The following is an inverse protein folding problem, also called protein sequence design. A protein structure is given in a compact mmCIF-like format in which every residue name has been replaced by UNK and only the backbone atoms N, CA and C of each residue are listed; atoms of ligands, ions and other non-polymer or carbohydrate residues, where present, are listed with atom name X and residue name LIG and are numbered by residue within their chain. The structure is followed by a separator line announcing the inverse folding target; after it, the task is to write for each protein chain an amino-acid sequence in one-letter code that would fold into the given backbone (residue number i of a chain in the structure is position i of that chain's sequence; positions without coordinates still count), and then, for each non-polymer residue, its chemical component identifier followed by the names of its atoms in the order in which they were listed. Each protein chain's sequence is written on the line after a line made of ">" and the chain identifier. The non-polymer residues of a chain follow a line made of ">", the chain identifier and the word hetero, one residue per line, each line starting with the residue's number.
data_IF_365469217508
#
_entry.id   IF_365469217508
#
_cell.length_a   1.000
_cell.length_b   1.000
_cell.length_c   1.000
_cell.angle_alpha   90.00
_cell.angle_beta   90.00
_cell.angle_gamma   90.00
#
_symmetry.space_group_name_H-M   'P 1'
#
loop_
_entity.id
_entity.type
_entity.pdbx_description
1 polymer ?
#
# COMPACT_ATOMS: atom_id res chain seq x y z
N UNK A 1 -7.53 -23.42 10.45
CA UNK A 1 -8.48 -23.18 11.19
C UNK A 1 -8.41 -22.07 11.88
N UNK A 2 -9.93 -21.65 11.66
CA UNK A 2 -10.35 -19.88 12.13
C UNK A 2 -11.61 -19.93 12.55
N UNK A 3 -11.54 -18.98 13.74
CA UNK A 3 -13.03 -18.83 14.20
C UNK A 3 -13.80 -17.36 13.82
N UNK A 4 -14.96 -17.54 13.26
CA UNK A 4 -15.84 -16.42 12.80
C UNK A 4 -16.92 -16.35 13.82
N UNK A 5 -17.29 -14.93 14.44
CA UNK A 5 -18.41 -14.93 14.81
C UNK A 5 -19.43 -14.93 13.85
N UNK A 6 -21.12 -15.23 14.04
CA UNK A 6 -21.71 -15.49 13.38
C UNK A 6 -23.25 -14.89 13.89
N UNK A 7 -23.96 -13.93 13.41
CA UNK A 7 -25.04 -13.64 13.66
C UNK A 7 -26.45 -14.85 13.73
N UNK A 8 -26.48 -14.77 15.63
CA UNK A 8 -27.42 -15.71 15.63
C UNK A 8 -28.55 -14.88 16.28
N UNK A 9 -30.16 -15.53 15.86
CA UNK A 9 -31.45 -14.89 16.45
C UNK A 9 -31.36 -15.69 17.81
N UNK A 10 -31.10 -16.42 17.93
CA UNK A 10 -31.69 -17.26 19.22
C UNK A 10 -30.55 -17.73 20.21
N UNK A 11 -29.08 -16.91 19.68
CA UNK A 11 -28.12 -16.76 21.32
C UNK A 11 -28.40 -15.36 21.86
N UNK A 12 -28.74 -15.09 23.31
CA UNK A 12 -28.58 -13.96 23.79
C UNK A 12 -27.32 -13.03 23.72
N UNK A 13 -26.14 -13.40 23.14
CA UNK A 13 -24.87 -12.79 22.62
C UNK A 13 -25.59 -12.21 21.57
N UNK A 14 -26.21 -12.70 20.60
CA UNK A 14 -26.82 -11.97 19.00
C UNK A 14 -25.77 -12.76 18.27
N UNK A 15 -24.48 -13.85 18.44
CA UNK A 15 -23.98 -14.38 17.65
C UNK A 15 -23.53 -16.16 18.59
N UNK A 16 -23.43 -16.47 17.31
CA UNK A 16 -22.59 -18.12 18.10
C UNK A 16 -21.11 -17.87 16.99
N UNK A 17 -19.96 -18.31 17.56
CA UNK A 17 -18.93 -19.19 17.10
C UNK A 17 -18.96 -20.37 16.16
N UNK A 18 -18.27 -19.98 15.21
CA UNK A 18 -18.10 -20.77 13.74
C UNK A 18 -16.74 -21.52 13.73
N UNK A 19 -16.35 -22.40 13.87
CA UNK A 19 -15.25 -23.15 13.63
C UNK A 19 -15.14 -23.33 12.09
N UNK A 20 -13.85 -22.73 11.40
CA UNK A 20 -13.82 -23.25 9.87
C UNK A 20 -12.62 -23.99 9.53
N UNK A 21 -12.36 -24.74 9.44
CA UNK A 21 -10.83 -25.93 9.43
C UNK A 21 -10.14 -25.07 8.23
N UNK A 22 -10.54 -24.77 6.96
CA UNK A 22 -10.19 -24.37 5.54
C UNK A 22 -9.61 -22.65 5.99
N UNK A 23 -10.31 -22.57 7.37
CA UNK A 23 -10.38 -21.02 7.72
C UNK A 23 -10.88 -19.86 6.67
N UNK A 24 -12.22 -20.59 5.77
CA UNK A 24 -12.69 -19.45 5.27
C UNK A 24 -14.22 -19.82 5.61
N UNK A 25 -15.26 -18.65 5.54
CA UNK A 25 -16.51 -18.14 5.11
C UNK A 25 -16.98 -18.85 4.27
N UNK A 26 -18.03 -19.62 3.66
CA UNK A 26 -18.78 -20.20 2.36
C UNK A 26 -19.16 -18.93 1.84
N UNK A 27 -19.21 -19.26 0.43
CA UNK A 27 -19.18 -18.09 -0.69
C UNK A 27 -19.63 -19.15 -2.24
N UNK A 28 -21.04 -19.43 -1.97
CA UNK A 28 -21.65 -19.64 -2.67
C UNK A 28 -22.85 -19.40 -3.31
N UNK A 29 -23.87 -19.65 -3.78
CA UNK A 29 -25.19 -18.95 -3.86
C UNK A 29 -26.24 -19.74 -3.06
N UNK A 30 -25.73 -20.50 -2.34
CA UNK A 30 -26.54 -21.37 -1.33
C UNK A 30 -26.52 -20.95 0.23
N UNK A 31 -24.83 -20.00 0.36
CA UNK A 31 -24.18 -19.56 1.45
C UNK A 31 -23.34 -18.87 1.00
N UNK A 32 -23.75 -17.32 2.05
CA UNK A 32 -22.45 -16.68 2.02
C UNK A 32 -22.42 -15.88 3.08
N UNK A 33 -21.60 -15.27 3.64
CA UNK A 33 -21.59 -13.77 4.74
C UNK A 33 -20.93 -12.86 4.46
N UNK A 34 -21.89 -12.08 4.95
CA UNK A 34 -21.63 -10.21 5.07
C UNK A 34 -20.82 -9.94 6.60
N UNK A 35 -19.91 -9.09 6.56
CA UNK A 35 -19.62 -8.32 7.61
C UNK A 35 -21.08 -7.35 7.98
N UNK A 36 -21.56 -7.70 9.44
CA UNK A 36 -22.98 -6.93 9.96
C UNK A 36 -22.62 -6.10 11.35
N UNK A 37 -21.67 -7.02 12.31
CA UNK A 37 -21.61 -6.20 13.34
C UNK A 37 -20.35 -6.09 13.87
N UNK A 38 -19.36 -5.14 14.85
CA UNK A 38 -18.28 -5.30 15.29
C UNK A 38 -18.50 -5.56 17.31
N UNK A 39 -18.15 -6.35 17.77
CA UNK A 39 -18.49 -7.13 18.93
C UNK A 39 -17.57 -6.02 20.02
N UNK A 40 -17.41 -5.76 21.14
CA UNK A 40 -16.99 -5.02 22.24
C UNK A 40 -15.13 -4.63 22.18
N UNK A 41 -15.09 -6.48 21.65
CA UNK A 41 -13.75 -6.31 21.89
C UNK A 41 -13.24 -5.95 20.10
N UNK A 42 -14.02 -5.55 19.70
CA UNK A 42 -13.71 -5.34 17.81
C UNK A 42 -13.58 -6.79 16.80
N UNK A 43 -13.78 -7.44 17.09
CA UNK A 43 -14.49 -8.82 16.28
C UNK A 43 -15.49 -8.48 15.75
N UNK A 44 -15.36 -9.27 14.45
CA UNK A 44 -16.36 -8.74 13.65
C UNK A 44 -17.70 -9.70 13.78
N UNK A 45 -18.11 -9.17 13.55
CA UNK A 45 -19.56 -10.28 13.67
C UNK A 45 -20.26 -10.63 12.03
N UNK A 46 -20.16 -11.68 11.25
CA UNK A 46 -21.07 -12.28 9.86
C UNK A 46 -22.47 -12.50 9.96
N UNK A 47 -23.00 -12.11 9.41
CA UNK A 47 -24.62 -12.36 9.10
C UNK A 47 -24.58 -13.22 7.66
N UNK A 48 -25.38 -14.26 7.54
CA UNK A 48 -25.66 -14.87 6.13
C UNK A 48 -26.19 -13.89 5.72
N UNK A 49 -25.77 -13.87 4.33
CA UNK A 49 -26.86 -13.03 2.96
C UNK A 49 -28.05 -13.58 3.05
N UNK A 50 -28.46 -12.04 2.84
CA UNK A 50 -30.32 -12.49 3.83
C UNK A 50 -31.12 -12.21 4.52
N UNK A 51 -29.55 -12.06 5.48
CA UNK A 51 -30.02 -12.21 7.18
C UNK A 51 -29.13 -11.03 7.49
N UNK A 52 -28.84 -10.02 6.84
CA UNK A 52 -28.21 -9.05 7.67
C UNK A 52 -28.64 -7.52 7.15
N UNK A 53 -29.94 -7.76 7.36
CA UNK A 53 -31.50 -6.79 7.32
C UNK A 53 -31.38 -6.92 8.87
N UNK A 54 -31.96 -5.53 9.31
CA UNK A 54 -31.97 -5.52 10.57
C UNK A 54 -30.90 -4.95 11.50
N UNK A 55 -31.30 -4.50 12.90
CA UNK A 55 -30.21 -4.25 13.41
C UNK A 55 -30.95 -4.34 15.01
N UNK A 56 -29.67 -5.43 15.19
CA UNK A 56 -30.26 -6.09 16.79
C UNK A 56 -28.52 -6.10 17.84
N UNK A 57 -28.64 -4.68 18.61
CA UNK A 57 -26.77 -4.29 19.17
C UNK A 57 -26.57 -4.93 20.49
N UNK A 58 -27.59 -6.04 20.16
CA UNK A 58 -27.31 -7.17 21.89
C UNK A 58 -27.24 -6.25 23.07
N UNK A 59 -27.10 -6.88 23.87
CA UNK A 59 -26.98 -6.15 25.74
C UNK A 59 -25.97 -6.60 26.30
N UNK A 60 -25.58 -5.34 27.16
CA UNK A 60 -24.00 -5.48 28.32
C UNK A 60 -23.45 -5.82 27.25
N UNK A 61 -22.60 -6.55 27.98
CA UNK A 61 -21.12 -7.24 27.50
C UNK A 61 -20.87 -7.72 26.48
N UNK A 62 -22.05 -8.01 25.46
CA UNK A 62 -22.36 -8.54 24.48
C UNK A 62 -22.88 -7.62 23.23
N UNK A 63 -22.89 -6.06 23.78
CA UNK A 63 -23.38 -4.97 22.83
C UNK A 63 -22.89 -5.11 21.52
N UNK A 64 -22.77 -5.13 20.63
CA UNK A 64 -22.75 -4.61 19.29
C UNK A 64 -22.89 -3.12 18.60
N UNK A 65 -22.20 -3.01 17.88
CA UNK A 65 -21.98 -2.04 17.24
C UNK A 65 -21.96 -1.92 15.19
N UNK A 66 -22.59 -1.47 14.46
CA UNK A 66 -23.29 -1.70 13.05
C UNK A 66 -21.50 -1.87 12.88
N UNK A 67 -21.57 -2.74 11.30
CA UNK A 67 -20.63 -2.28 10.42
C UNK A 67 -20.77 -1.42 9.57
N UNK A 68 -20.19 -0.35 9.79
CA UNK A 68 -20.36 0.89 8.78
C UNK A 68 -19.45 1.58 8.37
N UNK A 69 -19.61 2.41 7.27
CA UNK A 69 -18.95 3.07 6.20
C UNK A 69 -17.04 3.62 7.27
N UNK A 70 -17.58 3.79 8.73
CA UNK A 70 -16.17 4.65 9.68
C UNK A 70 -15.55 3.16 10.31
N UNK A 71 -16.20 2.35 10.80
CA UNK A 71 -15.81 0.87 10.98
C UNK A 71 -14.96 0.26 10.08
N UNK A 72 -15.65 -0.06 8.93
CA UNK A 72 -14.81 -0.38 7.29
C UNK A 72 -13.70 0.42 6.84
N UNK A 73 -13.82 1.57 7.09
CA UNK A 73 -12.75 2.27 7.03
C UNK A 73 -11.76 2.00 7.63
N UNK A 74 -11.35 2.13 9.42
CA UNK A 74 -10.73 1.68 10.69
C UNK A 74 -10.40 0.78 10.00
N UNK A 75 -10.59 -0.37 9.99
CA UNK A 75 -10.60 -1.54 9.88
C UNK A 75 -9.19 -1.95 8.33
N UNK A 76 -9.82 -1.39 7.09
CA UNK A 76 -8.96 -1.09 6.10
C UNK A 76 -7.76 -0.40 6.70
N UNK A 77 -7.76 0.66 7.63
CA UNK A 77 -6.31 1.71 8.09
C UNK A 77 -5.62 0.48 8.59
N UNK A 78 -5.70 -0.05 9.84
CA UNK A 78 -5.22 -0.98 10.15
C UNK A 78 -4.77 -2.34 9.23
N UNK A 79 -5.46 -2.90 8.86
CA UNK A 79 -5.11 -3.91 7.90
C UNK A 79 -3.91 -3.38 6.85
N UNK A 80 -3.90 -2.63 6.00
CA UNK A 80 -3.23 -1.58 5.54
C UNK A 80 -1.58 -1.44 6.16
N UNK A 81 -1.83 -1.15 7.46
CA UNK A 81 -0.77 -0.35 7.90
C UNK A 81 0.50 -1.68 8.73
N UNK A 82 -0.82 -2.89 8.93
CA UNK A 82 -0.32 -3.70 9.70
C UNK A 82 0.45 -4.48 8.42
N UNK A 83 0.01 -4.58 7.06
CA UNK A 83 0.35 -5.14 6.17
C UNK A 83 1.90 -4.70 6.00
N UNK A 84 1.68 -3.17 5.98
CA UNK A 84 2.87 -2.82 4.94
C UNK A 84 4.14 -2.82 6.13
N UNK A 85 4.06 -2.62 7.50
CA UNK A 85 5.56 -2.79 8.83
C UNK A 85 5.31 -4.40 8.27
N UNK A 86 4.90 -5.27 8.38
CA UNK A 86 4.87 -6.45 8.36
C UNK A 86 5.74 -6.72 7.30
N UNK A 87 5.53 -6.43 5.79
CA UNK A 87 6.65 -6.51 4.66
C UNK A 87 7.81 -5.49 5.05
N UNK A 88 7.85 -4.31 5.59
CA UNK A 88 8.81 -3.89 5.43
C UNK A 88 10.03 -4.85 6.91
N UNK A 89 9.68 -5.13 7.95
CA UNK A 89 9.99 -6.10 9.02
C UNK A 89 10.21 -7.49 8.74
N UNK A 90 9.81 -7.81 7.78
CA UNK A 90 10.09 -9.26 6.70
C UNK A 90 10.42 -9.19 5.32
N UNK A 91 11.98 -8.66 5.04
CA UNK A 91 12.03 -8.31 3.47
C UNK A 91 12.06 -9.93 2.99
N UNK A 92 12.49 -10.82 3.87
CA UNK A 92 12.40 -12.52 2.97
C UNK A 92 11.07 -12.64 2.18
N UNK A 93 10.19 -11.92 2.42
CA UNK A 93 9.11 -11.94 1.25
C UNK A 93 8.84 -11.73 -0.31
N UNK A 94 10.13 -10.18 -0.10
CA UNK A 94 10.45 -10.27 -1.45
C UNK A 94 11.97 -9.78 -1.73
N UNK A 95 12.48 -10.63 -1.24
CA UNK A 95 14.21 -10.19 -1.20
C UNK A 95 14.47 -11.01 -2.63
N UNK A 96 13.71 -12.04 -3.09
CA UNK A 96 13.93 -12.36 -4.98
C UNK A 96 13.83 -11.84 -5.66
N UNK A 97 12.73 -10.64 -5.75
CA UNK A 97 12.62 -9.94 -6.79
C UNK A 97 13.09 -8.79 -6.49
N UNK A 98 13.17 -8.00 -5.00
CA UNK A 98 13.89 -6.91 -4.56
C UNK A 98 16.07 -7.18 -5.81
N UNK A 99 16.07 -8.27 -4.73
CA UNK A 99 17.57 -8.47 -4.97
C UNK A 99 17.96 -8.91 -6.49
N UNK A 100 17.21 -9.06 -7.33
CA UNK A 100 17.20 -9.23 -8.97
C UNK A 100 17.15 -7.72 -9.60
N UNK A 101 16.33 -6.70 -9.07
CA UNK A 101 16.59 -5.48 -9.72
C UNK A 101 17.92 -5.02 -8.53
N UNK A 102 17.76 -4.88 -7.69
CA UNK A 102 19.00 -3.94 -6.91
C UNK A 102 20.73 -4.70 -7.54
N UNK A 103 20.69 -6.18 -8.30
CA UNK A 103 21.80 -6.29 -8.43
C UNK A 103 22.11 -6.08 -10.10
N UNK A 104 21.02 -6.21 -10.57
CA UNK A 104 20.68 -5.58 -12.17
C UNK A 104 21.50 -4.08 -12.00
N UNK A 105 20.95 -3.33 -11.22
CA UNK A 105 21.14 -1.67 -10.78
C UNK A 105 22.79 -1.28 -10.74
N UNK A 106 22.88 -2.48 -9.82
CA UNK A 106 24.53 -2.24 -9.64
C UNK A 106 25.36 -2.74 -10.67
N UNK A 107 24.76 -3.66 -11.47
CA UNK A 107 25.85 -4.11 -12.62
C UNK A 107 25.53 -3.38 -13.86
N UNK A 108 24.88 -2.41 -13.80
CA UNK A 108 24.45 -1.73 -15.24
C UNK A 108 25.53 -0.33 -14.47
N UNK A 109 25.48 0.23 -12.77
CA UNK A 109 26.39 1.41 -12.72
C UNK A 109 27.84 0.72 -12.95
N UNK A 110 28.42 -0.50 -12.61
CA UNK A 110 29.02 -0.89 -13.01
C UNK A 110 29.64 -1.24 -14.18
N UNK A 111 29.22 -1.15 -14.92
CA UNK A 111 29.46 -1.32 -16.75
C UNK A 111 29.48 0.11 -17.29
N UNK A 112 29.18 1.05 -16.25
CA UNK A 112 29.59 2.17 -16.96
C UNK A 112 31.15 3.29 -16.43
N UNK A 113 31.42 3.98 -17.59
CA UNK A 113 32.67 4.74 -16.75
C UNK A 113 32.53 4.90 -15.05
N UNK A 114 33.72 4.45 -14.08
CA UNK A 114 33.30 4.45 -12.82
C UNK A 114 33.54 5.74 -12.21
N UNK A 115 34.52 6.87 -13.22
CA UNK A 115 34.14 8.47 -12.48
C UNK A 115 33.19 8.61 -12.86
N UNK A 116 32.40 8.70 -13.93
CA UNK A 116 31.35 9.00 -14.83
C UNK A 116 30.13 9.01 -13.74
N UNK A 117 29.92 7.77 -13.64
CA UNK A 117 28.27 7.03 -13.04
C UNK A 117 28.97 7.27 -11.24
N UNK A 118 29.85 7.41 -10.55
CA UNK A 118 30.21 7.94 -9.30
C UNK A 118 29.91 9.19 -9.13
N UNK A 119 30.39 9.88 -10.11
CA UNK A 119 30.49 11.42 -10.08
C UNK A 119 28.80 11.81 -10.21
N UNK A 120 27.67 11.01 -11.03
CA UNK A 120 26.69 11.42 -11.42
C UNK A 120 25.83 10.81 -9.96
N UNK A 121 26.09 9.45 -9.47
CA UNK A 121 25.61 9.71 -8.41
C UNK A 121 25.47 10.70 -7.33
N UNK A 122 26.85 11.00 -6.92
CA UNK A 122 26.94 11.78 -6.22
C UNK A 122 25.93 13.21 -6.46
N UNK A 123 26.19 13.47 -7.35
CA UNK A 123 25.33 14.75 -7.99
C UNK A 123 23.70 14.63 -7.88
N UNK A 124 23.57 13.86 -8.31
CA UNK A 124 21.80 13.64 -9.09
C UNK A 124 21.12 13.03 -7.88
N UNK A 125 21.48 12.16 -7.14
CA UNK A 125 21.19 11.87 -5.72
C UNK A 125 21.74 11.33 -4.29
N UNK A 126 22.72 11.74 -4.10
CA UNK A 126 23.43 11.87 -3.21
C UNK A 126 22.68 12.23 -2.24
N UNK A 127 22.30 13.21 -2.33
CA UNK A 127 21.66 14.22 -1.41
C UNK A 127 20.38 13.72 -0.45
N UNK A 128 19.66 12.38 -1.16
CA UNK A 128 18.51 12.29 -0.99
C UNK A 128 18.54 10.88 0.34
N UNK A 129 20.35 10.25 -0.12
CA UNK A 129 20.49 9.15 1.15
C UNK A 129 21.43 9.79 2.43
N UNK A 130 22.31 11.16 2.06
CA UNK A 130 23.18 11.81 2.83
C UNK A 130 22.25 13.27 3.35
N UNK A 131 21.38 12.99 4.02
CA UNK A 131 20.03 14.22 4.29
C UNK A 131 20.73 15.57 5.23
N UNK A 132 21.83 15.62 5.67
CA UNK A 132 22.24 16.80 6.61
C UNK A 132 21.44 16.74 7.54
N UNK A 133 20.52 15.44 8.11
CA UNK A 133 19.75 15.72 8.95
C UNK A 133 18.57 16.05 8.89
N UNK A 134 17.94 15.65 7.19
CA UNK A 134 16.14 15.92 7.29
C UNK A 134 16.06 14.47 7.14
N UNK A 135 14.48 14.06 7.05
CA UNK A 135 13.71 13.17 7.21
C UNK A 135 13.26 12.67 6.31
N UNK A 136 14.19 12.24 5.35
CA UNK A 136 13.97 11.36 4.52
C UNK A 136 13.72 10.08 4.76
N UNK A 137 12.78 9.03 3.85
CA UNK A 137 12.50 7.91 4.12
C UNK A 137 13.37 6.51 3.39
N UNK A 138 14.04 5.68 3.94
CA UNK A 138 14.65 5.12 3.00
C UNK A 138 16.23 5.59 3.21
N UNK A 139 16.60 6.57 3.94
CA UNK A 139 17.99 7.53 3.94
C UNK A 139 18.76 6.52 4.75
N UNK A 140 20.59 6.25 3.84
CA UNK A 140 21.53 5.98 4.85
C UNK A 140 21.73 6.23 6.01
N UNK A 141 21.93 7.73 5.57
CA UNK A 141 22.55 8.75 7.04
C UNK A 141 22.44 10.08 6.96
N UNK A 142 22.17 10.63 8.10
CA UNK A 142 22.22 11.94 8.41
C UNK A 142 23.04 13.20 8.07
N UNK A 143 24.01 12.34 7.87
CA UNK A 143 24.97 13.25 7.69
C UNK A 143 25.17 13.80 6.05
N UNK A 144 25.89 15.06 5.92
CA UNK A 144 25.61 15.40 4.97
C UNK A 144 26.45 14.72 3.60
N UNK A 145 26.24 14.43 2.74
CA UNK A 145 26.96 13.69 1.22
C UNK A 145 28.24 14.04 1.26
N UNK A 146 28.65 15.77 1.49
CA UNK A 146 29.99 16.79 0.92
C UNK A 146 30.62 16.35 2.16
N UNK A 147 30.40 15.84 3.36
CA UNK A 147 31.23 15.29 4.43
C UNK A 147 31.31 14.02 4.49
N UNK A 148 30.78 13.08 3.24
CA UNK A 148 31.23 11.78 3.21
C UNK A 148 32.12 11.40 1.81
N UNK A 149 31.65 12.57 0.83
CA UNK A 149 32.08 12.72 -0.59
C UNK A 149 31.80 11.82 -1.35
N UNK A 150 32.57 11.84 -2.51
CA UNK A 150 31.64 10.99 -3.51
C UNK A 150 31.86 9.39 -3.30
N UNK A 151 33.30 9.08 -3.42
CA UNK A 151 33.54 7.65 -3.04
C UNK A 151 32.96 6.84 -1.75
N UNK A 152 32.62 7.48 -0.46
CA UNK A 152 31.58 7.42 0.69
C UNK A 152 30.21 7.09 0.39
N UNK A 153 29.77 8.09 -0.90
CA UNK A 153 28.41 8.17 -1.60
C UNK A 153 28.01 7.25 -2.14
N UNK A 154 28.93 6.58 -3.61
CA UNK A 154 28.98 5.32 -4.11
C UNK A 154 29.20 4.11 -3.24
N UNK A 155 30.60 4.21 -2.54
CA UNK A 155 30.13 2.94 -1.90
C UNK A 155 28.74 2.70 -1.33
N UNK A 156 28.40 3.52 0.21
CA UNK A 156 27.13 3.43 0.30
C UNK A 156 26.31 2.59 -0.17
N UNK A 157 26.00 3.61 -1.41
CA UNK A 157 25.10 3.03 -2.23
C UNK A 157 24.47 1.86 -2.89
N UNK A 158 25.86 1.64 -3.18
CA UNK A 158 26.41 -0.04 -3.79
C UNK A 158 25.98 -0.64 -2.75
N UNK A 159 26.67 -0.46 -1.21
CA UNK A 159 26.40 -1.03 -0.17
C UNK A 159 24.54 -1.33 0.34
N UNK A 160 24.30 -0.55 0.44
CA UNK A 160 22.74 -1.01 0.55
C UNK A 160 21.74 -1.35 -0.60
N UNK A 161 22.46 -1.47 -1.92
CA UNK A 161 21.62 -2.37 -2.65
C UNK A 161 21.81 -3.76 -2.61
N UNK A 162 23.14 -3.78 -1.89
CA UNK A 162 23.39 -5.18 -1.51
C UNK A 162 22.86 -5.76 -0.59
N UNK A 163 23.24 -4.97 0.67
CA UNK A 163 22.94 -5.37 2.06
C UNK A 163 21.49 -4.54 3.16
N UNK A 164 21.11 -3.01 2.06
CA UNK A 164 20.32 -2.31 2.84
C UNK A 164 19.21 -2.65 3.37
N UNK A 165 18.19 -2.31 4.21
CA UNK A 165 16.99 -2.59 4.50
C UNK A 165 16.14 -2.20 3.26
N UNK A 166 14.97 -2.78 3.57
CA UNK A 166 13.98 -2.94 2.15
C UNK A 166 14.05 -1.07 2.10
N UNK A 167 13.46 -0.55 2.71
CA UNK A 167 13.39 0.81 2.35
C UNK A 167 14.21 1.32 1.64
N UNK A 168 15.54 1.32 1.71
CA UNK A 168 16.90 2.10 1.40
C UNK A 168 16.63 1.69 0.03
N UNK A 169 16.83 0.33 -0.12
CA UNK A 169 16.48 -0.80 -1.82
C UNK A 169 15.64 0.09 -2.28
N UNK A 170 14.26 -0.14 -1.69
CA UNK A 170 13.20 1.04 -3.24
C UNK A 170 13.30 2.38 -3.17
N UNK A 171 14.03 3.36 -2.08
CA UNK A 171 14.42 4.64 -2.15
C UNK A 171 15.66 4.99 -2.99
N UNK A 172 16.45 3.45 -3.13
CA UNK A 172 17.39 4.22 -4.20
C UNK A 172 16.86 3.46 -5.51
N UNK A 173 15.92 2.54 -5.99
CA UNK A 173 15.62 2.03 -6.95
C UNK A 173 14.87 2.85 -7.57
N UNK A 174 13.57 3.80 -6.91
CA UNK A 174 13.25 5.16 -7.77
C UNK A 174 13.99 5.99 -7.87
N UNK A 175 15.05 6.46 -7.05
CA UNK A 175 16.13 7.20 -7.25
C UNK A 175 17.27 7.26 -8.93
N UNK A 176 17.37 5.83 -8.53
CA UNK A 176 18.22 5.23 -10.12
C UNK A 176 17.55 5.74 -11.26
N UNK A 177 16.37 4.51 -10.93
CA UNK A 177 15.31 4.82 -11.94
C UNK A 177 15.32 6.28 -12.90
N UNK A 178 14.80 7.37 -12.10
CA UNK A 178 14.00 8.87 -12.39
C UNK A 178 15.52 9.39 -12.25
N UNK A 179 16.42 9.49 -12.04
CA UNK A 179 17.66 10.71 -12.22
C UNK A 179 18.90 10.33 -12.61
N UNK A 180 18.95 9.01 -12.22
CA UNK A 180 20.59 8.59 -12.66
C UNK A 180 20.54 7.90 -14.18
N UNK A 181 19.29 7.17 -14.57
CA UNK A 181 19.21 6.31 -15.77
C UNK A 181 18.87 7.61 -16.91
N UNK A 182 18.45 8.63 -16.81
CA UNK A 182 18.21 9.57 -17.57
C UNK A 182 19.47 10.31 -18.44
N UNK A 183 20.55 10.14 -16.78
CA UNK A 183 21.64 10.63 -17.53
C UNK A 183 22.90 10.17 -17.86
N UNK A 184 22.91 8.83 -17.35
CA UNK A 184 24.06 7.39 -17.81
C UNK A 184 23.42 6.93 -19.01
N UNK A 185 22.00 6.69 -19.74
CA UNK A 185 21.30 6.23 -20.32
C UNK A 185 21.89 5.00 -20.45
N UNK A 186 21.64 4.44 -21.74
CA UNK A 186 21.73 2.59 -22.17
C UNK A 186 20.61 2.28 -22.21
N UNK A 187 20.32 0.82 -22.52
CA UNK A 187 19.46 -0.28 -23.41
C UNK A 187 18.43 -0.17 -22.12
N UNK A 188 18.50 0.15 -21.09
CA UNK A 188 17.60 -0.04 -19.76
C UNK A 188 16.67 1.57 -19.75
N UNK A 189 17.08 2.29 -20.47
CA UNK A 189 16.20 3.95 -20.38
C UNK A 189 15.08 3.46 -21.68
N UNK A 190 15.56 2.58 -22.78
CA UNK A 190 14.42 2.57 -23.71
C UNK A 190 13.29 1.72 -22.52
N UNK A 191 13.41 0.47 -21.74
CA UNK A 191 12.25 0.05 -21.38
C UNK A 191 11.97 0.91 -19.78
N UNK A 192 12.59 1.83 -19.53
CA UNK A 192 12.12 2.62 -18.52
C UNK A 192 11.09 3.64 -18.92
N UNK A 193 11.18 4.19 -20.13
CA UNK A 193 10.04 4.86 -20.91
C UNK A 193 9.00 4.49 -21.63
N UNK A 194 9.08 3.11 -21.93
CA UNK A 194 8.36 2.44 -22.66
C UNK A 194 7.20 2.52 -21.59
N UNK A 195 7.06 2.35 -20.42
CA UNK A 195 6.18 2.16 -19.14
C UNK A 195 5.67 3.71 -18.64
N UNK A 196 6.39 4.65 -19.16
CA UNK A 196 5.89 5.96 -18.45
C UNK A 196 4.27 6.48 -18.11
N UNK A 197 4.15 6.41 -19.63
CA UNK A 197 3.07 6.81 -20.17
C UNK A 197 1.35 5.44 -19.82
N UNK A 198 2.18 4.67 -19.38
CA UNK A 198 1.01 4.02 -18.44
C UNK A 198 1.11 3.67 -16.79
N UNK A 199 2.34 3.97 -16.23
CA UNK A 199 2.65 3.56 -14.85
C UNK A 199 2.50 5.03 -14.07
N UNK A 200 2.84 6.21 -15.06
CA UNK A 200 3.02 7.45 -14.20
C UNK A 200 2.88 8.81 -15.29
N UNK A 201 1.24 8.49 -15.37
CA UNK A 201 0.72 9.68 -16.69
C UNK A 201 1.00 11.12 -15.95
N UNK A 202 1.27 11.95 -17.05
CA UNK A 202 1.18 12.91 -16.84
C UNK A 202 1.07 14.35 -15.66
N UNK A 203 -0.65 13.99 -15.79
CA UNK A 203 -1.55 14.38 -14.36
C UNK A 203 -0.64 13.68 -12.63
N UNK A 204 -0.09 12.73 -12.82
CA UNK A 204 0.20 12.44 -11.53
C UNK A 204 1.03 13.58 -10.94
N UNK A 205 2.03 14.25 -11.68
CA UNK A 205 2.97 15.52 -10.97
C UNK A 205 2.12 16.68 -10.78
N UNK A 206 0.95 17.07 -11.92
CA UNK A 206 0.62 18.18 -12.13
C UNK A 206 -0.06 18.35 -10.37
N UNK A 207 0.24 19.58 -9.94
CA UNK A 207 -0.13 20.19 -8.26
C UNK A 207 -1.70 20.32 -8.83
N UNK A 208 -2.36 20.56 -9.99
CA UNK A 208 -3.14 21.82 -10.56
C UNK A 208 -4.21 20.18 -10.70
N UNK A 209 -3.94 19.02 -11.05
CA UNK A 209 -4.97 17.82 -11.60
C UNK A 209 -4.96 16.82 -10.65
N UNK A 210 -3.96 16.81 -9.99
CA UNK A 210 -3.65 15.27 -9.21
C UNK A 210 -4.62 15.30 -8.22
N UNK A 211 -5.51 16.19 -7.87
CA UNK A 211 -6.88 16.04 -6.74
C UNK A 211 -6.34 15.79 -5.10
N UNK A 212 -5.28 16.71 -4.79
CA UNK A 212 -5.05 16.65 -3.60
C UNK A 212 -4.37 18.23 -3.48
N UNK A 213 -4.66 18.35 -2.26
CA UNK A 213 -4.07 19.49 -1.50
C UNK A 213 -2.84 19.16 0.03
N UNK A 214 -2.15 19.95 0.28
CA UNK A 214 -1.52 20.33 1.24
C UNK A 214 -2.30 20.10 2.28
N UNK A 215 -1.96 19.12 3.78
CA UNK A 215 -2.74 19.46 4.75
C UNK A 215 -2.16 20.82 5.39
N UNK A 216 -3.28 21.23 6.04
CA UNK A 216 -2.58 23.01 6.40
C UNK A 216 -2.11 22.71 7.59
N UNK A 217 -1.68 21.94 8.44
CA UNK A 217 -0.78 21.68 9.65
C UNK A 217 0.68 20.54 9.06
N UNK A 218 1.31 21.12 8.88
CA UNK A 218 2.80 20.58 9.11
C UNK A 218 2.74 19.15 10.21
N UNK A 219 2.65 18.12 9.84
CA UNK A 219 2.69 16.98 10.40
C UNK A 219 3.84 17.00 11.41
N UNK A 220 3.86 16.16 12.47
CA UNK A 220 5.60 15.75 13.03
C UNK A 220 6.47 14.67 12.51
N UNK A 221 7.23 14.34 12.64
CA UNK A 221 8.30 13.11 12.45
C UNK A 221 7.68 12.70 13.11
N UNK A 222 7.72 11.47 12.39
CA UNK A 222 7.50 9.95 13.58
C UNK A 222 7.93 8.80 12.85
N UNK A 223 7.80 7.62 13.81
CA UNK A 223 8.65 6.22 13.54
C UNK A 223 7.77 5.19 13.13
N UNK A 224 6.34 5.94 13.38
CA UNK A 224 5.05 5.19 13.28
C UNK A 224 4.55 4.46 11.92
N UNK A 225 4.40 3.77 11.96
CA UNK A 225 4.54 2.51 10.62
C UNK A 225 2.94 3.05 9.95
N UNK A 226 3.01 2.86 8.76
CA UNK A 226 1.82 2.03 8.14
C UNK A 226 1.07 3.65 8.11
N UNK A 227 -0.65 3.60 7.69
CA UNK A 227 -1.50 4.89 7.37
C UNK A 227 -2.45 5.04 8.44
N UNK A 228 -2.23 4.28 9.78
CA UNK A 228 -3.09 4.72 10.81
C UNK A 228 -2.64 6.18 11.65
N UNK A 229 -3.45 6.34 12.28
CA UNK A 229 -3.91 7.81 12.90
C UNK A 229 -2.86 7.22 14.03
N UNK A 230 -1.57 8.43 14.21
CA UNK A 230 -0.68 8.76 15.40
C UNK A 230 -1.48 8.17 16.96
N UNK A 231 -2.26 8.74 17.48
CA UNK A 231 -2.83 8.56 18.02
C UNK A 231 -4.02 6.67 18.72
N UNK A 232 -3.71 5.90 17.35
CA UNK A 232 -4.20 4.68 17.29
C UNK A 232 -3.02 3.49 17.42
N UNK A 233 -3.24 2.52 18.36
CA UNK A 233 -2.08 1.40 18.75
C UNK A 233 -1.56 0.73 17.11
N UNK A 234 -2.43 0.55 16.57
CA UNK A 234 -1.96 0.11 15.17
C UNK A 234 -1.02 0.46 14.40
N UNK A 235 -0.48 -0.39 13.60
CA UNK A 235 0.68 -0.02 12.71
C UNK A 235 1.84 0.01 12.71
N UNK A 236 2.38 -0.37 14.15
CA UNK A 236 3.62 -0.81 14.29
C UNK A 236 4.21 0.57 14.32
N UNK A 237 6.10 0.05 14.49
CA UNK A 237 7.13 1.23 14.26
C UNK A 237 7.61 0.95 12.81
N UNK A 238 8.64 1.68 11.80
CA UNK A 238 9.41 1.56 11.11
C UNK A 238 11.25 2.02 11.88
N UNK A 239 12.35 1.53 11.48
CA UNK A 239 13.22 2.03 11.50
C UNK A 239 13.77 3.49 11.55
N UNK A 240 13.11 4.04 10.76
CA UNK A 240 13.45 5.62 10.21
C UNK A 240 12.27 6.78 10.78
N UNK A 241 12.50 7.42 11.82
CA UNK A 241 11.87 9.02 11.61
C UNK A 241 11.43 9.36 10.15
N UNK A 242 10.26 9.89 9.86
CA UNK A 242 9.80 10.41 8.87
C UNK A 242 8.76 11.45 8.67
N UNK A 243 8.36 12.56 7.61
CA UNK A 243 6.92 12.70 7.92
C UNK A 243 6.23 11.85 6.42
N UNK A 244 4.70 11.50 7.07
CA UNK A 244 3.93 10.52 6.41
C UNK A 244 3.38 11.23 5.73
N UNK A 245 3.35 10.71 4.24
CA UNK A 245 1.93 10.84 2.90
C UNK A 245 0.68 11.29 4.05
N UNK A 246 0.40 10.49 4.74
CA UNK A 246 -1.02 10.13 5.07
C UNK A 246 -1.28 11.30 6.07
N UNK A 247 -0.54 12.05 6.44
CA UNK A 247 -0.09 13.28 7.41
C UNK A 247 -0.05 14.44 6.67
N UNK A 248 0.09 14.49 5.52
CA UNK A 248 0.80 15.62 4.93
C UNK A 248 -0.37 16.32 3.77
N UNK A 249 -0.98 15.01 3.44
CA UNK A 249 -2.25 15.18 2.06
C UNK A 249 -3.30 15.14 2.36
N UNK A 250 -3.99 15.68 1.64
CA UNK A 250 -6.25 15.59 2.00
C UNK A 250 -6.20 15.40 0.49
N UNK A 251 -7.12 15.07 0.44
CA UNK A 251 -8.04 15.37 -1.16
C UNK A 251 -8.45 16.32 -1.63
N UNK A 252 -8.27 16.98 -2.49
CA UNK A 252 -9.22 18.29 -3.22
C UNK A 252 -10.66 17.89 -3.25
N UNK A 253 -11.45 18.47 -2.43
CA UNK A 253 -12.72 18.02 -2.70
C UNK A 253 -13.34 18.66 -3.87
N UNK A 254 -12.75 19.78 -4.45
CA UNK A 254 -12.94 20.73 -5.82
C UNK A 254 -12.47 19.82 -6.78
N UNK A 255 -12.43 18.76 -6.94
CA UNK A 255 -11.63 17.86 -8.47
C UNK A 255 -12.43 18.33 -9.93
N UNK A 256 -12.25 19.73 -9.82
CA UNK A 256 -12.81 19.56 -11.40
C UNK A 256 -11.93 20.08 -12.89
N UNK A 257 -10.38 19.37 -12.31
CA UNK A 257 -9.37 20.02 -13.32
C UNK A 257 -8.79 18.61 -14.55
N UNK A 258 -9.33 17.84 -13.88
CA UNK A 258 -9.21 15.95 -14.82
C UNK A 258 -9.61 15.15 -14.83
N UNK A 259 -10.85 14.52 -15.78
CA UNK A 259 -11.13 13.28 -16.01
C UNK A 259 -11.05 12.05 -15.28
N UNK A 260 -9.63 12.23 -15.59
CA UNK A 260 -9.15 10.83 -15.08
C UNK A 260 -8.82 10.37 -13.79
N UNK A 261 -8.20 11.58 -12.80
CA UNK A 261 -8.70 11.84 -11.85
C UNK A 261 -9.73 11.72 -10.99
N UNK A 262 -10.24 12.56 -11.61
CA UNK A 262 -11.61 12.21 -10.87
C UNK A 262 -12.49 11.04 -10.90
N UNK A 263 -12.39 10.03 -12.19
CA UNK A 263 -12.65 8.79 -12.24
C UNK A 263 -11.87 7.92 -11.16
N UNK A 264 -10.68 8.00 -10.98
CA UNK A 264 -9.98 7.10 -10.07
C UNK A 264 -10.28 7.67 -8.33
N UNK A 265 -10.94 9.06 -8.05
CA UNK A 265 -11.47 9.64 -7.02
C UNK A 265 -12.65 9.00 -6.62
N UNK A 266 -13.66 8.95 -7.35
CA UNK A 266 -15.00 8.62 -7.98
C UNK A 266 -15.29 6.87 -7.74
N UNK A 267 -14.38 5.96 -7.78
CA UNK A 267 -13.68 4.32 -8.01
C UNK A 267 -13.43 4.35 -5.85
N UNK A 268 -12.18 5.14 -5.76
CA UNK A 268 -12.07 5.24 -4.39
C UNK A 268 -13.27 5.60 -3.28
N UNK A 269 -14.12 6.44 -3.83
CA UNK A 269 -15.07 6.72 -2.91
C UNK A 269 -16.61 5.88 -3.35
N UNK A 270 -16.86 5.00 -3.86
CA UNK A 270 -17.88 4.14 -4.14
C UNK A 270 -17.25 3.05 -3.55
N UNK A 271 -16.27 2.64 -3.74
CA UNK A 271 -15.81 1.83 -2.59
C UNK A 271 -15.12 1.67 -1.30
N UNK A 272 -15.29 3.22 -0.34
CA UNK A 272 -15.01 3.84 0.49
C UNK A 272 -13.44 3.44 0.91
N UNK A 273 -12.76 3.63 -0.06
CA UNK A 273 -11.15 3.07 -0.12
C UNK A 273 -10.50 4.15 0.42
N UNK A 274 -8.65 3.83 1.40
CA UNK A 274 -8.50 4.93 1.93
C UNK A 274 -7.87 5.85 0.88
N UNK A 275 -7.50 7.47 1.39
CA UNK A 275 -6.89 8.29 0.62
C UNK A 275 -6.06 7.88 1.48
N UNK A 276 -4.45 8.45 0.54
CA UNK A 276 -3.40 8.38 1.44
C UNK A 276 -2.23 9.76 0.99
N UNK A 277 -2.43 9.71 -0.50
CA UNK A 277 -1.53 10.81 -0.74
C UNK A 277 -2.23 11.14 -2.42
N UNK A 278 -3.34 10.30 -2.76
CA UNK A 278 -3.53 10.51 -4.10
C UNK A 278 -2.19 9.19 -5.07
N UNK A 279 -3.29 9.18 -6.30
CA UNK A 279 -2.46 8.28 -7.03
C UNK A 279 -0.79 8.17 -6.98
N UNK A 280 -0.19 6.99 -7.38
CA UNK A 280 1.48 7.00 -6.62
C UNK A 280 1.79 6.82 -7.69
N UNK A 281 2.72 7.83 -7.88
CA UNK A 281 3.21 8.05 -9.18
C UNK A 281 4.91 7.32 -8.87
N UNK A 282 5.35 7.15 -7.57
CA UNK A 282 6.51 6.61 -6.91
C UNK A 282 6.51 5.27 -7.36
N UNK A 283 4.79 4.84 -6.85
CA UNK A 283 4.89 3.51 -7.43
C UNK A 283 5.07 3.00 -9.15
N UNK A 284 4.78 4.12 -9.65
CA UNK A 284 5.12 3.64 -11.32
C UNK A 284 6.71 3.84 -11.62
N UNK A 285 7.13 4.61 -11.34
CA UNK A 285 8.75 4.84 -11.11
C UNK A 285 9.53 3.55 -10.20
N UNK A 286 9.37 3.16 -9.23
CA UNK A 286 9.32 1.33 -8.95
C UNK A 286 9.45 0.44 -9.68
N UNK A 287 8.05 0.63 -10.44
CA UNK A 287 7.73 -0.20 -11.07
C UNK A 287 8.46 -0.07 -12.81
N UNK A 288 8.52 0.52 -13.23
CA UNK A 288 9.87 0.67 -14.25
C UNK A 288 11.16 0.40 -13.81
N UNK A 289 11.29 0.99 -12.88
CA UNK A 289 12.84 0.49 -12.19
C UNK A 289 13.25 -1.14 -12.46
N UNK A 290 11.31 -1.70 -11.82
CA UNK A 290 11.44 -3.47 -11.63
C UNK A 290 11.83 -4.01 -13.19
N UNK A 291 10.92 -3.33 -14.33
CA UNK A 291 10.68 -3.60 -15.19
C UNK A 291 12.41 -3.57 -16.21
N UNK A 292 12.31 -2.46 -16.24
CA UNK A 292 13.93 -2.04 -16.42
C UNK A 292 15.13 -2.95 -16.45
N UNK A 293 15.49 -2.83 -15.46
CA UNK A 293 16.56 -3.71 -14.46
C UNK A 293 16.17 -5.12 -14.51
N UNK A 294 15.35 -5.38 -13.31
CA UNK A 294 15.25 -6.65 -12.96
C UNK A 294 14.38 -7.55 -14.04
N UNK A 295 13.72 -7.01 -14.92
CA UNK A 295 13.00 -7.94 -15.96
C UNK A 295 12.14 -8.55 -15.33
N UNK A 296 11.07 -8.41 -14.52
CA UNK A 296 10.08 -8.53 -13.43
C UNK A 296 9.10 -8.79 -14.70
N UNK A 297 9.12 -9.52 -15.68
CA UNK A 297 7.93 -9.81 -16.24
C UNK A 297 7.19 -11.58 -15.72
N UNK A 298 7.63 -12.51 -14.87
CA UNK A 298 7.03 -13.27 -13.96
C UNK A 298 6.18 -13.11 -13.14
N UNK A 299 4.86 -13.27 -13.16
CA UNK A 299 3.61 -13.15 -12.22
C UNK A 299 4.26 -13.04 -10.87
N UNK A 300 4.69 -14.22 -9.93
CA UNK A 300 5.46 -13.74 -8.53
C UNK A 300 6.47 -12.83 -8.27
N UNK A 301 7.36 -13.07 -9.19
CA UNK A 301 8.30 -11.69 -8.81
C UNK A 301 7.52 -10.42 -9.18
N UNK A 302 6.66 -10.02 -9.99
CA UNK A 302 6.39 -8.49 -9.96
C UNK A 302 5.54 -8.52 -8.75
N UNK A 303 4.90 -9.89 -8.52
CA UNK A 303 3.73 -9.62 -6.86
C UNK A 303 4.78 -9.46 -5.67
N UNK A 304 5.77 -9.98 -5.86
CA UNK A 304 6.74 -9.68 -4.46
C UNK A 304 7.62 -8.42 -4.77
N UNK A 305 8.29 -8.01 -5.81
CA UNK A 305 8.25 -6.76 -6.01
C UNK A 305 7.26 -5.43 -5.86
N UNK A 306 5.97 -5.67 -6.57
CA UNK A 306 4.59 -4.80 -5.98
C UNK A 306 4.38 -4.68 -4.06
N UNK A 307 4.77 -6.26 -3.85
CA UNK A 307 4.48 -6.04 -2.22
C UNK A 307 6.13 -5.06 -1.45
N UNK A 308 7.17 -5.64 -1.73
CA UNK A 308 7.95 -4.26 -1.52
C UNK A 308 7.53 -2.80 -1.44
N UNK A 309 7.27 -2.42 -2.80
CA UNK A 309 6.34 -1.20 -3.07
C UNK A 309 5.12 -0.70 -1.85
N UNK A 310 4.50 -2.32 -1.55
CA UNK A 310 3.59 -1.62 -0.86
C UNK A 310 3.75 -1.41 0.78
N UNK A 311 4.94 -2.46 1.21
CA UNK A 311 6.43 -2.29 2.27
C UNK A 311 6.67 -0.62 3.03
N UNK A 312 7.24 -0.67 1.50
CA UNK A 312 8.15 0.80 1.56
C UNK A 312 7.08 1.84 1.13
N UNK A 313 5.88 2.26 0.87
CA UNK A 313 4.97 3.07 0.76
C UNK A 313 4.24 2.89 1.39
N UNK A 314 3.16 2.16 2.02
CA UNK A 314 2.01 1.84 2.89
C UNK A 314 2.25 1.47 4.01
N UNK A 315 3.90 0.72 4.09
CA UNK A 315 4.51 0.80 6.01
C UNK A 315 4.88 2.14 5.92
N UNK A 316 5.82 2.63 5.00
CA UNK A 316 6.40 4.02 5.34
C UNK A 316 5.22 5.13 5.21
N UNK A 317 3.91 4.81 5.15
CA UNK A 317 2.80 5.86 5.85
C UNK A 317 2.88 6.84 4.32
N UNK A 318 3.38 6.40 3.22
CA UNK A 318 3.08 7.54 2.03
C UNK A 318 2.33 7.26 1.12
N UNK A 319 1.75 6.46 1.05
CA UNK A 319 0.30 6.49 0.07
C UNK A 319 -0.39 4.75 0.59
N UNK A 320 -1.78 5.34 0.38
CA UNK A 320 -2.56 3.50 0.41
C UNK A 320 -2.50 2.51 -0.09
N UNK A 321 -2.82 1.44 0.34
CA UNK A 321 -2.57 -0.12 -0.47
C UNK A 321 -3.26 0.20 -2.22
N UNK A 322 -4.31 0.87 -1.82
CA UNK A 322 -5.35 1.50 -3.31
C UNK A 322 -4.17 2.23 -4.08
N UNK A 323 -3.89 2.90 -3.70
CA UNK A 323 -2.97 4.01 -4.82
C UNK A 323 -1.99 3.64 -4.97
N UNK A 324 -1.10 2.01 -4.49
CA UNK A 324 -0.20 1.78 -5.30
C UNK A 324 -0.89 0.64 -6.09
N UNK A 325 -1.87 -0.05 -5.47
CA UNK A 325 -2.41 -1.10 -6.42
C UNK A 325 -3.16 -0.96 -8.10
N UNK A 326 -3.93 0.04 -8.19
CA UNK A 326 -4.17 1.02 -9.12
C UNK A 326 -3.33 1.50 -9.96
N UNK A 327 -2.17 1.62 -9.74
CA UNK A 327 -0.97 1.71 -10.71
C UNK A 327 -0.13 0.68 -11.15
N UNK A 328 0.00 -0.65 -10.12
CA UNK A 328 0.12 -1.73 -10.60
C UNK A 328 -0.44 -3.09 -11.50
N UNK A 329 -1.66 -2.70 -11.44
CA UNK A 329 -2.64 -3.58 -12.09
C UNK A 329 -2.72 -3.15 -13.49
N UNK A 330 -1.61 -2.07 -14.04
CA UNK A 330 -1.74 -1.65 -15.00
C UNK A 330 -0.65 -2.57 -15.97
N UNK A 331 0.50 -2.78 -15.05
CA UNK A 331 1.17 -3.54 -14.90
C UNK A 331 1.26 -5.18 -15.65
N UNK A 332 -0.33 -5.77 -15.40
CA UNK A 332 -0.08 -6.98 -15.29
C UNK A 332 -0.31 -7.48 -13.71
N UNK A 333 -0.44 -6.74 -12.75
CA UNK A 333 -0.70 -7.57 -11.19
C UNK A 333 -1.93 -7.35 -11.06
N UNK A 334 -2.64 -8.62 -10.22
CA UNK A 334 -4.44 -8.88 -10.21
C UNK A 334 -4.61 -8.01 -8.85
N UNK A 335 -5.78 -7.48 -9.01
CA UNK A 335 -6.04 -6.65 -8.57
C UNK A 335 -8.00 -6.03 -8.59
N UNK A 336 -8.70 -6.07 -7.67
CA UNK A 336 -10.19 -5.97 -7.78
C UNK A 336 -9.74 -4.99 -6.84
N UNK A 337 -10.37 -3.44 -6.79
CA UNK A 337 -10.55 -2.34 -5.81
C UNK A 337 -10.76 -2.84 -4.31
N UNK A 338 -9.82 -2.65 -3.94
CA UNK A 338 -10.16 -2.45 -2.29
C UNK A 338 -9.84 -4.36 -1.81
N UNK A 339 -9.51 -5.21 -2.57
CA UNK A 339 -9.30 -6.48 -2.38
C UNK A 339 -8.10 -7.10 -1.93
N UNK A 340 -7.46 -8.32 -1.36
CA UNK A 340 -6.06 -7.78 -1.33
C UNK A 340 -5.75 -9.50 -1.66
N UNK A 341 -6.38 -10.58 -2.22
CA UNK A 341 -6.05 -11.82 -1.79
C UNK A 341 -5.18 -12.20 -2.94
N UNK A 342 -5.83 -11.68 -4.14
CA UNK A 342 -5.55 -12.17 -6.14
C UNK A 342 -4.32 -11.04 -5.95
N UNK A 343 -3.86 -10.28 -5.29
CA UNK A 343 -2.69 -9.62 -5.70
C UNK A 343 -1.25 -9.56 -4.43
N UNK A 344 -1.48 -10.68 -4.06
CA UNK A 344 -0.44 -11.05 -2.61
C UNK A 344 0.42 -12.30 -3.78
N UNK A 345 1.43 -11.76 -3.59
CA UNK A 345 2.85 -13.37 -4.32
C UNK A 345 2.27 -14.80 -3.11
N UNK A 346 2.86 -15.58 -3.88
CA UNK A 346 2.40 -16.75 -2.77
C UNK A 346 3.69 -17.53 -1.89
N UNK A 347 4.32 -16.55 -2.05
CA UNK A 347 5.92 -16.47 -0.86
C UNK A 347 5.36 -16.10 0.61
N UNK A 348 4.52 -14.79 0.54
CA UNK A 348 3.45 -14.71 1.24
C UNK A 348 2.17 -15.53 1.74
N UNK A 349 1.45 -15.16 0.70
CA UNK A 349 0.17 -16.64 0.89
C UNK A 349 0.83 -18.14 1.88
N UNK A 350 1.69 -18.33 1.93
CA UNK A 350 2.03 -19.90 2.58
C UNK A 350 2.47 -19.19 3.85
N UNK A 351 2.89 -18.48 3.98
CA UNK A 351 3.42 -17.99 5.30
C UNK A 351 2.36 -17.73 6.66
N UNK A 352 2.39 -17.88 7.72
CA UNK A 352 1.82 -18.23 9.02
C UNK A 352 1.35 -16.71 9.26
N UNK A 353 2.11 -15.85 8.93
CA UNK A 353 1.81 -14.55 8.99
C UNK A 353 0.20 -13.89 8.25
N UNK A 354 0.86 -14.23 7.06
CA UNK A 354 -0.50 -13.90 5.84
C UNK A 354 -1.96 -14.53 6.69
N UNK A 355 -1.45 -16.30 7.47
CA UNK A 355 -2.83 -16.42 7.94
C UNK A 355 -3.38 -15.69 8.90
N UNK A 356 -2.31 -15.60 9.52
CA UNK A 356 -2.90 -14.54 11.00
C UNK A 356 -3.43 -13.22 10.51
N UNK A 357 -3.01 -12.89 9.62
CA UNK A 357 -3.45 -11.24 9.31
C UNK A 357 -4.83 -11.33 8.52
N UNK A 358 -4.91 -12.27 7.40
CA UNK A 358 -5.91 -12.63 6.83
C UNK A 358 -7.10 -13.37 7.64
N UNK A 359 -6.61 -13.68 8.72
CA UNK A 359 -8.15 -14.59 9.68
C UNK A 359 -8.33 -13.24 10.81
N UNK A 360 -7.66 -12.37 11.21
CA UNK A 360 -7.83 -10.80 11.77
C UNK A 360 -8.77 -9.79 10.96
N UNK A 361 -8.40 -9.94 9.77
CA UNK A 361 -8.64 -9.18 8.48
C UNK A 361 -9.60 -9.55 7.73
N UNK A 362 -10.70 -11.08 7.69
CA UNK A 362 -11.16 -11.40 6.43
C UNK A 362 -12.17 -10.41 5.90
N UNK A 363 -12.67 -9.71 7.01
CA UNK A 363 -13.82 -8.29 6.28
C UNK A 363 -13.23 -7.50 5.27
N UNK A 364 -11.78 -7.59 4.84
CA UNK A 364 -11.27 -6.46 4.42
C UNK A 364 -10.39 -7.44 3.33
N UNK A 365 -9.74 -8.21 3.58
CA UNK A 365 -8.34 -9.34 2.68
C UNK A 365 -9.34 -10.24 1.77
N UNK A 366 -10.31 -10.84 2.36
CA UNK A 366 -10.80 -11.78 0.89
C UNK A 366 -12.45 -11.13 0.79
N UNK A 367 -13.06 -10.53 1.77
CA UNK A 367 -14.56 -9.71 1.32
C UNK A 367 -14.48 -8.52 0.38
N UNK A 368 -13.39 -7.81 0.63
CA UNK A 368 -13.22 -6.49 0.70
C UNK A 368 -14.21 -5.15 0.45
N UNK A 369 -14.20 -4.40 -0.43
CA UNK A 369 -14.49 -2.97 -0.12
C UNK A 369 -15.86 -2.34 -0.21
N UNK A 370 -16.94 -3.31 -0.19
CA UNK A 370 -18.88 -2.97 -0.77
C UNK A 370 -19.48 -3.46 0.44
N UNK A 371 -18.70 -4.14 1.57
CA UNK A 371 -19.90 -4.62 2.38
C UNK A 371 -20.66 -3.76 3.32
N UNK A 372 -19.84 -2.57 3.95
CA UNK A 372 -20.60 -1.73 4.27
C UNK A 372 -21.39 -0.79 3.96
N UNK A 373 -22.02 -1.06 2.82
CA UNK A 373 -23.14 -0.91 1.63
C UNK A 373 -24.61 -1.51 2.77
N UNK A 374 -23.97 -2.51 2.90
CA UNK A 374 -25.33 -3.49 3.65
C UNK A 374 -25.97 -3.45 5.28
N UNK A 375 -24.87 -2.15 5.80
CA UNK A 375 -25.81 -1.88 6.90
C UNK A 375 -25.54 -0.18 7.39
N UNK A 376 -26.67 0.49 6.52
CA UNK A 376 -26.77 1.96 6.12
C UNK A 376 -25.79 3.06 5.64
N UNK A 377 -24.74 2.15 4.79
CA UNK A 377 -24.04 2.67 4.04
C UNK A 377 -24.63 3.72 2.63
N UNK A 378 -24.79 4.84 3.07
CA UNK A 378 -25.14 6.04 1.98
C UNK A 378 -24.16 6.18 0.88
N UNK A 379 -24.55 5.72 -0.20
CA UNK A 379 -22.93 6.49 -0.62
C UNK A 379 -23.08 8.09 -0.83
N UNK A 380 -21.57 8.61 -0.92
CA UNK A 380 -21.58 10.17 -0.75
C UNK A 380 -22.11 10.65 -2.45
N UNK A 381 -22.99 11.92 -2.12
CA UNK A 381 -24.31 12.24 -3.16
C UNK A 381 -23.75 12.77 -4.45
N UNK A 382 -22.20 12.98 -4.43
CA UNK A 382 -21.40 13.32 -5.86
C UNK A 382 -21.41 12.08 -6.10
N UNK A 383 -21.38 10.95 -6.02
CA UNK A 383 -20.98 10.14 -7.02
C UNK A 383 -22.37 9.83 -8.30
N UNK A 384 -21.64 8.92 -9.68
CA UNK A 384 -22.34 9.10 -10.29
C UNK A 384 -23.32 7.66 -10.63
N UNK A 385 -24.84 7.92 -10.38
CA UNK A 385 -25.72 6.80 -10.34
C UNK A 385 -25.29 5.54 -10.53
N UNK A 386 -24.53 5.36 -12.11
CA UNK A 386 -24.20 4.46 -11.88
C UNK A 386 -23.14 3.23 -11.56
N UNK A 387 -22.64 4.12 -10.23
CA UNK A 387 -21.77 2.98 -9.92
C UNK A 387 -22.59 2.60 -8.19
N UNK A 388 -24.00 2.91 -8.58
CA UNK A 388 -25.08 2.99 -7.30
C UNK A 388 -25.44 1.09 -6.86
N UNK A 389 -25.07 0.81 -8.29
CA UNK A 389 -25.95 -0.67 -8.29
C UNK A 389 -24.85 -1.71 -7.09
N UNK A 390 -25.47 -2.76 -6.33
CA UNK A 390 -24.52 -3.37 -6.31
C UNK A 390 -24.16 -4.30 -7.15
N UNK A 391 -22.82 -4.88 -7.18
CA UNK A 391 -22.58 -6.43 -8.54
C UNK A 391 -23.31 -7.59 -7.83
#
# INVERSE_FOLDING_TARGET
>A
MSMFLVRSFDDPKGYIELNRPDGTLPRTSSESYVPWGVSTHGKIVYAKTGEHTGWRGGTGQHRLRPYDTTVSQNRRRQCQSELGVMILNNPSFTAKAVSKVSNAMRLYLQSQDAATAMACIYKQIGHYFYTGGRFGFGRISESKKDDIGVDGVWRGIMQALLLGRLDQKMSIHDAIGRKVLPVLKGGQLVKYTNLATVVRQDWFDDPTRRGRVNAPVRAPVTTKGGISKLDTPAGGTVAQGRNRGVDMFSRDLHRTRDKDADAYYDDADARNLLFGAGISGTTGTLLQAGIAFGKLTAAEDLKQYTLAIIGYLVGGGMHSYHETMAVASKVGVPYNPGAFETSMPESFRRSGLYTAWRANFYDIVVLGATHWRNNSGYLPSHLNKELTSPA
#
